data_IF_823839663237
#
_entry.id   IF_823839663237
#
_cell.length_a   1.000
_cell.length_b   1.000
_cell.length_c   1.000
_cell.angle_alpha   90.00
_cell.angle_beta   90.00
_cell.angle_gamma   90.00
#
_symmetry.space_group_name_H-M   'P 1'
#
loop_
_entity.id
_entity.type
_entity.pdbx_description
1 polymer ?
#
# COMPACT_ATOMS: atom_id res chain seq x y z
N UNK A 1 13.67 27.17 -0.93
CA UNK A 1 13.16 26.26 -2.49
C UNK A 1 13.91 25.39 -1.93
N UNK A 2 13.14 23.81 -1.34
CA UNK A 2 13.84 22.60 -0.55
C UNK A 2 13.64 21.92 -1.91
N UNK A 3 14.79 20.80 -2.32
CA UNK A 3 14.72 19.89 -3.49
C UNK A 3 13.75 19.13 -3.28
N UNK A 4 12.86 18.97 -4.18
CA UNK A 4 12.07 18.19 -4.22
C UNK A 4 12.79 16.85 -5.16
N UNK A 5 13.55 15.79 -4.61
CA UNK A 5 13.92 14.78 -5.39
C UNK A 5 13.12 13.36 -4.17
N UNK A 6 12.67 13.77 -3.28
CA UNK A 6 12.30 12.60 -2.02
C UNK A 6 10.14 12.23 -3.13
N UNK A 7 10.22 12.75 -3.67
CA UNK A 7 8.26 12.34 -4.08
C UNK A 7 8.07 11.39 -4.84
N UNK A 8 9.05 10.61 -5.29
CA UNK A 8 8.99 9.35 -5.92
C UNK A 8 9.41 8.23 -5.17
N UNK A 9 10.14 7.94 -3.88
CA UNK A 9 10.39 7.55 -2.93
C UNK A 9 8.63 7.08 -1.78
N UNK A 10 7.59 7.54 -1.83
CA UNK A 10 6.37 7.14 -1.03
C UNK A 10 5.61 8.25 -1.73
N UNK A 11 4.02 7.19 -1.70
CA UNK A 11 3.01 7.13 -1.93
C UNK A 11 1.91 6.97 -0.97
N UNK A 12 0.84 7.84 -1.01
CA UNK A 12 -0.37 7.50 -0.09
C UNK A 12 -1.32 8.08 -0.48
N UNK A 13 -2.42 7.64 -0.52
CA UNK A 13 -4.30 7.92 -0.60
C UNK A 13 -4.86 7.33 0.27
N UNK A 14 -6.42 7.91 0.09
CA UNK A 14 -7.62 6.75 1.04
C UNK A 14 -8.43 5.93 -0.20
N UNK A 15 -8.37 5.09 -0.03
CA UNK A 15 -9.10 4.43 -0.71
C UNK A 15 -10.22 3.72 -0.47
N UNK A 16 -11.44 4.09 -0.55
CA UNK A 16 -12.70 3.20 0.17
C UNK A 16 -13.13 3.47 1.54
N UNK A 17 -12.72 4.92 2.05
CA UNK A 17 -12.06 5.08 3.36
C UNK A 17 -11.37 4.45 4.23
N UNK A 18 -10.44 3.55 3.60
CA UNK A 18 -9.10 2.40 4.07
C UNK A 18 -7.54 3.51 3.88
N UNK A 19 -6.88 4.28 4.52
CA UNK A 19 -5.38 4.77 4.65
C UNK A 19 -4.69 3.80 3.45
N UNK A 20 -4.21 4.09 2.33
CA UNK A 20 -3.31 2.84 2.28
C UNK A 20 -1.96 3.74 1.65
N UNK A 21 -0.85 3.66 1.57
CA UNK A 21 0.33 4.06 1.25
C UNK A 21 1.49 2.80 0.62
N UNK A 22 2.51 2.97 -0.16
CA UNK A 22 3.54 2.31 -0.44
C UNK A 22 4.29 3.40 -0.85
N UNK A 23 5.58 2.52 -0.44
CA UNK A 23 6.95 3.34 0.25
C UNK A 23 8.46 2.43 -0.34
N UNK A 24 8.73 2.65 -1.52
CA UNK A 24 10.29 2.23 -1.91
C UNK A 24 11.41 2.16 -1.15
N UNK A 25 11.60 1.07 -1.11
CA UNK A 25 12.74 0.57 -0.16
C UNK A 25 13.96 0.16 -0.63
N UNK A 26 14.94 0.54 -1.33
CA UNK A 26 16.15 -0.05 -2.14
C UNK A 26 16.06 -1.08 -3.21
N UNK A 27 14.76 -0.03 -4.10
CA UNK A 27 14.33 -0.68 -5.47
C UNK A 27 12.90 -1.60 -5.24
N UNK A 28 12.52 -1.75 -3.98
CA UNK A 28 11.69 -2.82 -3.99
C UNK A 28 9.86 -1.68 -3.32
N UNK A 29 8.69 -2.18 -3.42
CA UNK A 29 7.73 -1.75 -3.04
C UNK A 29 7.35 -2.33 -2.08
N UNK A 30 7.41 -1.13 -1.22
CA UNK A 30 6.62 -2.05 0.55
C UNK A 30 5.07 -1.43 0.35
N UNK A 31 3.86 -2.07 1.14
CA UNK A 31 3.09 -1.87 1.30
C UNK A 31 2.31 -1.67 2.56
N UNK A 32 1.45 -0.45 2.67
CA UNK A 32 0.46 -0.18 3.81
C UNK A 32 -0.87 0.00 3.90
N UNK A 33 -1.34 -0.80 4.72
CA UNK A 33 -2.74 -0.68 4.47
C UNK A 33 -3.07 -0.64 6.05
N UNK A 34 -4.44 0.36 6.42
CA UNK A 34 -4.49 0.99 7.54
C UNK A 34 -3.49 1.16 8.70
N UNK A 35 -2.26 1.79 7.80
CA UNK A 35 -1.01 1.85 8.65
C UNK A 35 -0.17 0.94 9.16
N UNK A 36 -0.31 -0.24 8.50
CA UNK A 36 0.20 -1.33 8.58
C UNK A 36 1.08 -1.93 7.71
N UNK A 37 2.43 -1.64 7.87
CA UNK A 37 3.07 -2.47 7.33
C UNK A 37 3.33 -3.89 6.33
N UNK A 38 2.87 -4.29 5.59
CA UNK A 38 2.57 -5.46 4.85
C UNK A 38 3.91 -6.41 4.72
N UNK A 39 5.00 -6.71 5.39
CA UNK A 39 6.58 -7.08 5.43
C UNK A 39 6.67 -7.63 3.93
N UNK A 40 5.80 -9.19 3.86
CA UNK A 40 5.47 -10.04 3.32
C UNK A 40 5.60 -10.00 1.77
N UNK A 41 4.76 -8.71 1.37
CA UNK A 41 4.17 -8.16 0.16
C UNK A 41 5.57 -6.90 -0.16
N UNK A 42 6.29 -7.26 -1.23
CA UNK A 42 7.02 -6.48 -2.07
C UNK A 42 6.73 -6.40 -3.34
N UNK A 43 7.18 -5.31 -4.04
CA UNK A 43 6.46 -5.41 -5.43
C UNK A 43 7.90 -4.72 -6.01
N UNK A 44 8.23 -5.07 -7.56
CA UNK A 44 9.13 -4.73 -8.07
C UNK A 44 8.27 -3.19 -8.82
N UNK A 45 7.41 -3.05 -8.71
CA UNK A 45 6.68 -1.88 -9.29
C UNK A 45 5.18 -1.02 -8.70
N UNK A 46 5.15 0.51 -8.40
CA UNK A 46 4.88 0.90 -7.80
C UNK A 46 3.10 0.42 -8.30
N UNK A 47 3.01 0.55 -9.72
CA UNK A 47 1.46 -0.25 -10.15
C UNK A 47 1.48 -1.36 -9.42
N UNK A 48 1.98 -2.43 -9.47
CA UNK A 48 1.26 -3.17 -8.96
C UNK A 48 1.22 -3.41 -7.51
N UNK A 49 2.01 -2.40 -6.72
CA UNK A 49 1.87 -2.34 -5.20
C UNK A 49 0.41 -1.56 -4.88
N UNK A 50 -0.21 -0.82 -5.35
CA UNK A 50 -1.17 0.04 -5.14
C UNK A 50 -2.62 -1.00 -5.98
N UNK A 51 -2.19 -1.73 -6.96
CA UNK A 51 -3.17 -2.63 -7.62
C UNK A 51 -3.55 -3.68 -6.43
N UNK A 52 -2.85 -4.32 -5.67
CA UNK A 52 -2.70 -5.29 -4.79
C UNK A 52 -3.44 -4.34 -3.57
N UNK A 53 -2.88 -3.20 -2.87
CA UNK A 53 -3.93 -2.64 -1.66
C UNK A 53 -5.24 -2.56 -2.61
N UNK A 54 -5.64 -1.94 -3.47
CA UNK A 54 -6.98 -1.46 -4.00
C UNK A 54 -7.60 -2.93 -3.90
N UNK A 55 -7.33 -4.28 -3.95
CA UNK A 55 -7.72 -5.31 -4.30
C UNK A 55 -8.15 -6.24 -2.52
N UNK A 56 -7.36 -5.83 -2.01
CA UNK A 56 -7.26 -6.01 -1.10
C UNK A 56 -8.14 -5.04 0.42
N UNK A 57 -8.40 -4.05 -0.31
CA UNK A 57 -9.65 -3.08 0.33
C UNK A 57 -11.10 -3.60 0.09
N UNK A 58 -11.20 -4.38 -1.50
CA UNK A 58 -12.04 -4.83 -2.37
C UNK A 58 -12.70 -5.74 -1.88
N UNK A 59 -11.68 -6.58 -1.52
CA UNK A 59 -11.83 -8.21 -0.98
C UNK A 59 -13.10 -8.15 0.41
N UNK A 60 -14.14 -8.63 0.36
CA UNK A 60 -14.94 -8.35 1.56
C UNK A 60 -14.53 -8.98 2.35
N UNK A 61 -13.69 -8.75 4.06
CA UNK A 61 -13.55 -9.49 4.78
C UNK A 61 -14.04 -10.22 4.97
N UNK A 62 -13.59 -11.50 4.50
CA UNK A 62 -14.70 -12.97 5.52
C UNK A 62 -14.90 -12.49 6.17
N UNK A 63 -16.44 -12.36 6.59
CA UNK A 63 -16.58 -12.79 8.22
C UNK A 63 -16.40 -13.84 8.49
N UNK A 64 -15.86 -14.15 9.35
CA UNK A 64 -15.49 -14.86 10.28
C UNK A 64 -17.08 -15.53 10.97
N UNK A 65 -17.50 -16.26 10.09
CA UNK A 65 -18.93 -17.00 10.40
C UNK A 65 -18.69 -17.55 11.96
N UNK A 66 -18.64 -16.58 13.33
CA UNK A 66 -18.80 -17.13 14.20
C UNK A 66 -19.59 -18.64 13.98
N UNK A 67 -19.13 -19.90 14.58
CA UNK A 67 -19.74 -21.00 15.03
C UNK A 67 -19.30 -21.51 16.09
#
# INVERSE_FOLDING_TARGET
MQATYEAESFWSDTYRGRPIAILNHCGRWLVYLDHVLQPRMQFDSAEAAVNWLQRKVDRPRARSRLH
#
